data_IF_341633383337
#
_entry.id   IF_341633383337
#
_cell.length_a   1.000
_cell.length_b   1.000
_cell.length_c   1.000
_cell.angle_alpha   90.00
_cell.angle_beta   90.00
_cell.angle_gamma   90.00
#
_symmetry.space_group_name_H-M   'P 1'
#
loop_
_entity.id
_entity.type
_entity.pdbx_description
1 polymer ?
#
# COMPACT_ATOMS: atom_id res chain seq x y z
N UNK A 1 -91.75 -36.74 20.21
CA UNK A 1 -90.49 -36.86 19.82
C UNK A 1 -89.76 -35.81 19.42
N UNK A 2 -88.69 -35.82 20.78
CA UNK A 2 -87.88 -34.58 20.76
C UNK A 2 -87.11 -34.67 19.98
N UNK A 3 -86.74 -33.64 19.42
CA UNK A 3 -85.18 -33.57 18.33
C UNK A 3 -83.91 -32.52 19.03
N UNK A 4 -83.36 -32.85 20.31
CA UNK A 4 -81.95 -32.27 20.42
C UNK A 4 -81.38 -32.00 19.33
N UNK A 5 -81.05 -30.81 19.89
CA UNK A 5 -79.73 -29.99 18.82
C UNK A 5 -78.50 -29.65 19.79
N UNK A 6 -78.04 -30.10 18.86
CA UNK A 6 -76.21 -29.91 20.10
C UNK A 6 -75.38 -28.82 18.85
N UNK A 7 -75.27 -27.66 19.72
CA UNK A 7 -74.38 -26.55 19.59
C UNK A 7 -73.34 -27.35 19.88
N UNK A 8 -72.04 -26.98 18.45
CA UNK A 8 -70.83 -27.42 18.87
C UNK A 8 -70.04 -25.66 18.55
N UNK A 9 -69.62 -25.58 19.68
CA UNK A 9 -68.61 -24.46 19.55
C UNK A 9 -67.38 -24.52 18.76
N UNK A 10 -67.14 -23.56 18.13
CA UNK A 10 -65.89 -23.55 17.19
C UNK A 10 -64.96 -22.39 18.32
N UNK A 11 -64.00 -23.39 18.44
CA UNK A 11 -63.04 -22.41 19.22
C UNK A 11 -61.71 -22.05 17.98
N UNK A 12 -62.53 -20.80 17.31
CA UNK A 12 -60.98 -19.88 16.68
C UNK A 12 -59.49 -19.80 17.46
N UNK A 13 -58.29 -20.99 17.21
CA UNK A 13 -56.64 -20.54 17.47
C UNK A 13 -56.40 -18.97 16.91
N UNK A 14 -56.40 -17.73 17.25
CA UNK A 14 -55.28 -17.34 16.78
C UNK A 14 -54.06 -17.68 17.12
N UNK A 15 -53.67 -17.40 15.45
CA UNK A 15 -51.92 -18.00 15.44
C UNK A 15 -51.49 -16.48 15.36
N UNK A 16 -50.77 -16.25 16.25
CA UNK A 16 -49.71 -14.91 16.00
C UNK A 16 -48.71 -15.46 15.70
N UNK A 17 -48.25 -15.12 14.20
CA UNK A 17 -47.27 -15.59 13.89
C UNK A 17 -46.05 -14.21 14.22
N UNK A 18 -44.99 -14.40 14.62
CA UNK A 18 -43.90 -13.74 14.82
C UNK A 18 -42.95 -13.67 13.88
N UNK A 19 -43.42 -12.46 13.08
CA UNK A 19 -42.44 -12.69 11.91
C UNK A 19 -40.69 -11.85 12.34
N UNK A 20 -40.14 -12.92 12.56
CA UNK A 20 -38.98 -12.37 13.10
C UNK A 20 -37.96 -11.82 12.25
N UNK A 21 -37.70 -10.82 11.64
CA UNK A 21 -37.41 -10.02 10.37
C UNK A 21 -35.50 -10.39 11.16
N UNK A 22 -35.16 -11.05 10.36
CA UNK A 22 -33.62 -11.73 10.47
C UNK A 22 -33.26 -10.70 9.43
N UNK A 23 -32.57 -9.52 9.52
CA UNK A 23 -31.69 -8.34 8.79
C UNK A 23 -30.96 -9.00 9.05
N UNK A 24 -30.12 -9.95 8.10
CA UNK A 24 -29.03 -9.90 7.51
C UNK A 24 -28.29 -8.63 7.05
N UNK A 25 -27.21 -8.53 8.02
CA UNK A 25 -26.09 -7.60 7.48
C UNK A 25 -25.54 -7.94 6.00
N UNK A 26 -25.75 -7.34 5.31
CA UNK A 26 -25.33 -7.49 3.80
C UNK A 26 -24.02 -7.34 3.95
N UNK A 27 -23.26 -6.75 5.17
CA UNK A 27 -22.43 -5.58 5.03
C UNK A 27 -20.93 -6.29 5.68
N UNK A 28 -20.88 -7.66 5.60
CA UNK A 28 -19.63 -8.14 6.00
C UNK A 28 -18.69 -8.79 5.08
N UNK A 29 -19.42 -9.27 3.85
CA UNK A 29 -18.88 -9.67 2.12
C UNK A 29 -17.98 -8.92 1.06
N UNK A 30 -18.04 -7.86 1.66
CA UNK A 30 -17.53 -6.93 1.17
C UNK A 30 -16.10 -6.47 1.44
N UNK A 31 -15.40 -6.37 3.09
CA UNK A 31 -14.12 -6.52 3.58
C UNK A 31 -12.94 -7.52 3.38
N UNK A 32 -13.41 -8.60 3.28
CA UNK A 32 -12.05 -9.74 2.69
C UNK A 32 -11.49 -9.28 1.69
N UNK A 33 -11.64 -8.53 1.12
CA UNK A 33 -10.96 -8.54 -0.53
C UNK A 33 -10.01 -7.41 -0.44
N UNK A 34 -9.56 -6.72 0.59
CA UNK A 34 -9.01 -4.86 0.31
C UNK A 34 -8.58 -5.27 1.67
N UNK A 35 -7.49 -4.37 2.00
CA UNK A 35 -6.79 -4.01 2.83
C UNK A 35 -7.39 -2.88 3.47
N UNK A 36 -7.57 -2.43 4.89
CA UNK A 36 -8.24 -1.53 5.17
C UNK A 36 -7.71 -0.33 4.99
N UNK A 37 -8.74 1.26 5.28
CA UNK A 37 -8.83 2.19 4.34
C UNK A 37 -7.51 3.00 5.65
N UNK A 38 -7.23 2.74 6.27
CA UNK A 38 -5.95 3.14 7.22
C UNK A 38 -5.10 2.63 6.29
N UNK A 39 -4.61 1.33 6.19
CA UNK A 39 -3.22 0.93 5.36
C UNK A 39 -2.91 1.49 4.13
N UNK A 40 -4.30 2.07 3.26
CA UNK A 40 -4.22 2.89 1.88
C UNK A 40 -3.64 3.91 2.45
N UNK A 41 -4.14 4.68 3.22
CA UNK A 41 -3.82 5.89 4.02
C UNK A 41 -2.86 6.15 4.07
N UNK A 42 -1.95 5.45 5.06
CA UNK A 42 -0.85 5.49 5.53
C UNK A 42 0.12 5.18 4.04
N UNK A 43 0.07 4.25 2.89
CA UNK A 43 0.98 4.32 2.21
C UNK A 43 0.83 5.27 1.28
N UNK A 44 -0.79 5.40 0.22
CA UNK A 44 -1.50 5.87 -0.40
C UNK A 44 -0.68 7.98 -0.10
N UNK A 45 -0.06 8.46 -1.15
CA UNK A 45 0.41 9.92 -0.66
C UNK A 45 1.52 10.52 -2.13
N UNK A 46 2.05 11.65 -1.52
CA UNK A 46 3.53 11.91 -1.93
C UNK A 46 4.40 12.05 -1.19
N UNK A 47 6.00 11.96 -1.10
CA UNK A 47 6.64 11.49 -0.15
C UNK A 47 8.34 12.22 -1.12
N UNK A 48 8.74 12.61 -0.15
CA UNK A 48 10.11 13.73 -0.76
C UNK A 48 11.02 12.95 0.05
N UNK A 49 12.11 12.48 -0.58
CA UNK A 49 13.44 11.90 -0.14
C UNK A 49 13.96 12.92 0.57
N UNK A 50 14.66 12.41 1.82
CA UNK A 50 15.32 13.14 2.59
C UNK A 50 16.71 12.58 2.95
N UNK A 51 16.67 11.18 2.77
CA UNK A 51 18.65 10.43 2.55
C UNK A 51 18.51 9.83 2.24
N UNK A 52 19.43 9.43 1.34
CA UNK A 52 19.95 8.49 0.44
C UNK A 52 21.22 7.97 1.16
N UNK A 53 21.35 6.44 1.07
CA UNK A 53 22.30 5.87 2.05
C UNK A 53 22.87 5.20 0.28
N UNK A 54 24.54 5.44 0.12
CA UNK A 54 25.16 4.89 -1.14
C UNK A 54 26.33 5.47 -0.69
N UNK A 55 26.98 3.90 -0.69
CA UNK A 55 28.60 3.89 -0.74
C UNK A 55 29.40 4.75 0.22
N UNK A 56 28.42 3.72 0.85
CA UNK A 56 28.61 4.19 3.04
C UNK A 56 28.57 5.82 3.32
N UNK A 57 27.98 7.00 2.30
CA UNK A 57 27.55 8.36 2.76
C UNK A 57 26.05 8.22 2.98
N UNK A 58 25.19 9.33 3.53
CA UNK A 58 23.93 9.64 3.62
C UNK A 58 23.95 11.08 2.94
N UNK A 59 23.52 11.24 2.25
CA UNK A 59 23.36 12.02 0.85
C UNK A 59 21.83 13.00 1.49
N UNK A 60 21.79 14.26 1.56
CA UNK A 60 20.93 14.62 1.67
C UNK A 60 21.12 16.02 1.17
N UNK A 61 19.60 16.46 0.62
CA UNK A 61 19.61 18.01 -0.21
C UNK A 61 20.16 19.48 0.27
N UNK A 62 20.85 19.92 -1.15
CA UNK A 62 20.93 19.83 -2.01
C UNK A 62 21.36 18.82 -2.91
N UNK A 63 22.69 18.12 -2.41
CA UNK A 63 23.18 17.06 -3.09
C UNK A 63 22.52 15.91 -3.41
N UNK A 64 21.08 15.89 -3.33
CA UNK A 64 20.30 15.22 -3.79
C UNK A 64 18.97 15.18 -3.91
N UNK A 65 17.82 15.23 -4.79
CA UNK A 65 16.26 14.92 -4.29
C UNK A 65 15.59 13.86 -5.10
N UNK A 66 14.26 14.09 -4.84
CA UNK A 66 13.44 12.78 -5.29
C UNK A 66 12.26 12.69 -4.53
N UNK A 67 11.23 12.23 -5.10
CA UNK A 67 9.95 12.42 -5.09
C UNK A 67 9.65 10.41 -5.01
N UNK A 68 8.41 10.71 -4.57
CA UNK A 68 8.29 8.98 -4.36
C UNK A 68 6.28 9.02 -4.38
N UNK A 69 5.69 8.93 -5.60
CA UNK A 69 3.80 8.43 -5.57
C UNK A 69 3.41 7.51 -5.38
N UNK A 70 2.28 6.86 -4.85
CA UNK A 70 1.82 5.94 -4.53
C UNK A 70 0.49 6.56 -4.87
N UNK A 71 -0.33 6.69 -5.83
CA UNK A 71 -2.06 7.37 -5.98
C UNK A 71 -2.86 6.44 -7.15
N UNK A 72 -4.07 6.40 -6.68
CA UNK A 72 -5.03 5.64 -7.73
C UNK A 72 -4.50 4.73 -8.58
N UNK A 73 -3.89 4.03 -8.11
CA UNK A 73 -3.32 2.69 -9.02
C UNK A 73 -1.97 2.55 -9.20
N UNK A 74 -1.49 3.80 -9.61
CA UNK A 74 -0.19 4.08 -10.23
C UNK A 74 0.73 4.47 -8.93
N UNK A 75 2.18 3.87 -9.26
CA UNK A 75 3.39 4.21 -8.72
C UNK A 75 4.39 4.89 -9.91
N UNK A 76 4.96 6.44 -9.25
CA UNK A 76 6.36 6.91 -9.77
C UNK A 76 7.32 7.38 -8.54
N UNK A 77 8.39 7.03 -9.47
CA UNK A 77 9.39 7.88 -8.53
C UNK A 77 10.42 8.68 -9.63
N UNK A 78 11.05 9.53 -8.88
CA UNK A 78 12.19 10.49 -9.54
C UNK A 78 12.82 10.83 -8.69
N UNK A 79 14.24 10.37 -8.42
CA UNK A 79 15.45 10.93 -7.82
C UNK A 79 16.61 11.26 -8.61
N UNK A 80 17.39 12.22 -8.06
CA UNK A 80 18.90 12.71 -8.88
C UNK A 80 19.42 12.82 -7.74
N UNK A 81 20.92 13.07 -7.93
CA UNK A 81 22.30 13.02 -7.10
C UNK A 81 23.15 14.06 -7.93
N UNK A 82 24.15 14.77 -7.83
CA UNK A 82 24.79 15.26 -8.63
C UNK A 82 26.28 15.39 -7.28
N UNK A 83 27.24 15.21 -7.72
CA UNK A 83 27.98 15.33 -6.63
C UNK A 83 29.42 14.72 -7.18
N UNK A 84 30.45 14.87 -6.54
CA UNK A 84 31.87 14.43 -6.72
C UNK A 84 32.23 12.95 -7.14
N UNK A 85 31.33 12.40 -6.76
CA UNK A 85 31.26 10.58 -7.01
C UNK A 85 30.69 10.50 -8.75
N UNK A 86 29.65 11.70 -9.30
CA UNK A 86 29.33 11.48 -10.43
C UNK A 86 27.85 11.83 -10.46
N UNK A 87 26.64 12.09 -11.27
CA UNK A 87 25.78 11.82 -11.78
C UNK A 87 24.73 10.54 -11.93
N UNK A 88 23.69 10.63 -11.22
CA UNK A 88 22.87 9.44 -10.72
C UNK A 88 21.11 10.57 -11.10
N UNK A 89 20.28 9.62 -11.99
CA UNK A 89 19.21 10.04 -11.93
C UNK A 89 18.00 8.90 -12.63
N UNK A 90 17.25 9.08 -11.51
CA UNK A 90 16.05 7.64 -12.07
C UNK A 90 14.59 8.25 -12.18
N UNK A 91 13.79 7.83 -13.07
CA UNK A 91 12.59 8.00 -13.41
C UNK A 91 11.67 7.22 -13.73
N UNK A 92 10.62 6.47 -13.21
CA UNK A 92 10.03 6.12 -13.60
C UNK A 92 8.46 5.70 -13.04
N UNK A 93 7.46 4.96 -13.57
CA UNK A 93 5.73 4.90 -13.49
C UNK A 93 5.97 3.62 -13.45
N UNK A 94 4.27 2.86 -13.13
CA UNK A 94 4.55 1.60 -12.84
C UNK A 94 3.28 1.39 -12.53
N UNK A 95 2.25 0.53 -11.67
CA UNK A 95 0.92 -0.06 -11.24
C UNK A 95 1.37 -0.62 -9.92
N UNK A 96 0.73 -0.44 -9.31
CA UNK A 96 0.14 -1.12 -8.17
C UNK A 96 -1.36 -1.62 -7.81
N UNK A 97 -1.03 -2.81 -6.98
CA UNK A 97 -2.44 -3.23 -7.06
C UNK A 97 -2.93 -3.81 -5.17
N UNK A 98 -3.63 -3.62 -4.56
CA UNK A 98 -3.64 -4.39 -3.21
C UNK A 98 -4.35 -5.44 -3.01
N UNK A 99 -3.95 -6.23 -2.13
CA UNK A 99 -4.27 -7.52 -2.26
C UNK A 99 -5.26 -7.32 -0.19
N UNK A 100 -5.47 -8.64 0.35
CA UNK A 100 -6.05 -8.63 1.42
C UNK A 100 -5.15 -8.20 3.09
N UNK A 101 -3.64 -8.61 2.17
CA UNK A 101 -2.62 -8.54 3.52
C UNK A 101 -1.55 -8.22 2.47
N UNK A 102 -1.83 -7.86 1.17
CA UNK A 102 -0.52 -8.00 0.55
C UNK A 102 -0.56 -6.26 -0.26
N UNK A 103 0.82 -5.68 -0.71
CA UNK A 103 0.83 -4.78 -1.49
C UNK A 103 1.62 -4.86 -3.44
N UNK A 104 1.44 -5.33 -4.09
CA UNK A 104 1.40 -5.26 -5.09
C UNK A 104 2.25 -4.22 -6.20
N UNK A 105 3.61 -3.82 -6.82
CA UNK A 105 3.57 -2.95 -7.94
C UNK A 105 5.06 -3.81 -8.52
N UNK A 106 5.11 -2.80 -9.48
CA UNK A 106 6.12 -3.12 -10.44
C UNK A 106 6.59 -1.38 -10.97
N UNK A 107 7.33 -1.44 -12.02
CA UNK A 107 7.32 -0.46 -13.02
C UNK A 107 7.47 -0.57 -14.50
N UNK A 108 6.70 -0.44 -15.38
CA UNK A 108 6.27 -0.66 -16.71
C UNK A 108 7.28 0.26 -17.43
N UNK A 109 7.82 1.26 -16.64
CA UNK A 109 9.45 2.00 -17.33
C UNK A 109 9.97 2.41 -16.51
N UNK A 110 11.65 2.49 -16.08
CA UNK A 110 12.25 2.85 -15.26
C UNK A 110 13.49 3.48 -16.32
N UNK A 111 13.98 4.70 -16.03
CA UNK A 111 15.02 5.12 -16.86
C UNK A 111 15.96 6.10 -15.80
N UNK A 112 17.29 4.75 -15.77
CA UNK A 112 18.18 5.27 -14.98
C UNK A 112 19.31 6.15 -15.79
N UNK A 113 20.02 6.84 -15.88
CA UNK A 113 20.70 7.92 -16.40
C UNK A 113 21.97 8.00 -14.74
N UNK A 114 22.87 7.49 -15.79
CA UNK A 114 24.93 7.54 -15.07
C UNK A 114 25.41 7.99 -15.49
N UNK A 115 26.58 8.79 -14.96
CA UNK A 115 27.93 8.87 -15.57
C UNK A 115 28.10 10.12 -14.83
N UNK A 116 29.78 10.80 -15.17
CA UNK A 116 30.49 11.80 -14.78
C UNK A 116 29.94 13.36 -14.45
N UNK A 117 28.89 13.15 -15.44
CA UNK A 117 28.14 14.68 -15.25
C UNK A 117 26.52 14.47 -15.89
N UNK A 118 26.02 15.54 -15.67
CA UNK A 118 24.23 15.72 -16.54
C UNK A 118 24.50 15.50 -18.03
N UNK A 119 25.40 15.86 -18.91
CA UNK A 119 25.80 15.82 -19.77
C UNK A 119 26.89 14.78 -20.82
N UNK A 120 26.57 13.88 -19.42
CA UNK A 120 28.03 13.02 -20.22
C UNK A 120 27.25 11.74 -19.30
N UNK A 121 26.09 11.03 -19.91
CA UNK A 121 25.29 10.21 -19.22
C UNK A 121 25.16 8.71 -20.13
N UNK A 122 25.34 7.60 -19.54
CA UNK A 122 24.62 6.36 -20.11
C UNK A 122 22.84 6.34 -19.83
N UNK A 123 22.25 5.95 -20.67
CA UNK A 123 20.52 6.20 -20.14
C UNK A 123 20.54 4.66 -20.38
N UNK A 124 20.11 3.84 -19.14
CA UNK A 124 19.27 2.60 -19.13
C UNK A 124 18.04 2.67 -19.11
N UNK A 125 16.69 1.98 -20.16
CA UNK A 125 15.72 1.76 -19.87
C UNK A 125 15.26 0.33 -20.08
N UNK A 126 14.58 0.54 -18.94
CA UNK A 126 14.01 -1.58 -18.74
C UNK A 126 12.43 -0.97 -17.71
N UNK A 127 12.09 -2.21 -17.79
CA UNK A 127 10.44 -2.67 -16.89
C UNK A 127 11.06 -3.37 -15.64
N UNK A 128 10.40 -2.75 -14.59
CA UNK A 128 10.46 -3.72 -13.41
C UNK A 128 9.27 -4.58 -13.33
N UNK A 129 9.67 -5.91 -12.98
CA UNK A 129 8.49 -6.96 -12.73
C UNK A 129 7.47 -7.11 -12.05
N UNK A 130 6.37 -6.99 -11.18
CA UNK A 130 5.42 -6.65 -10.60
C UNK A 130 5.74 -7.82 -9.02
N UNK A 131 6.19 -6.69 -7.92
CA UNK A 131 6.63 -7.23 -6.95
C UNK A 131 5.43 -7.65 -5.94
N UNK A 132 5.17 -8.54 -5.15
CA UNK A 132 4.45 -8.59 -4.14
C UNK A 132 5.01 -8.26 -2.30
N UNK A 133 4.32 -7.23 -1.84
CA UNK A 133 5.00 -7.27 -0.60
C UNK A 133 3.71 -7.81 0.60
N UNK A 134 4.06 -8.71 1.69
CA UNK A 134 3.29 -8.80 2.90
C UNK A 134 2.72 -7.44 3.85
N UNK A 135 2.24 -7.14 4.12
CA UNK A 135 1.31 -6.33 5.06
C UNK A 135 1.42 -6.20 6.30
N UNK A 136 2.70 -5.92 7.17
CA UNK A 136 2.13 -6.42 8.59
C UNK A 136 2.12 -4.97 9.58
N UNK A 137 1.69 -5.21 10.74
CA UNK A 137 1.43 -4.16 11.26
C UNK A 137 2.61 -4.77 12.95
N UNK A 138 3.54 -3.44 13.17
CA UNK A 138 4.41 -3.52 14.12
C UNK A 138 4.53 -2.39 15.26
N UNK A 139 3.61 -2.25 15.89
CA UNK A 139 3.26 -1.46 17.20
C UNK A 139 2.89 0.10 15.95
N UNK A 140 3.86 1.31 15.97
CA UNK A 140 3.06 2.89 14.97
C UNK A 140 3.93 2.27 13.64
N UNK A 141 4.53 1.19 13.59
CA UNK A 141 4.75 0.72 12.23
C UNK A 141 4.07 0.05 10.76
N UNK A 142 4.00 0.19 9.95
CA UNK A 142 3.55 -0.71 9.14
C UNK A 142 4.38 -1.05 8.15
N UNK A 143 4.55 -2.24 7.99
CA UNK A 143 5.49 -3.37 6.99
C UNK A 143 5.12 -3.44 6.18
N UNK A 144 6.00 -3.40 5.19
CA UNK A 144 5.63 -3.90 3.54
C UNK A 144 7.05 -4.74 3.15
N UNK A 145 6.81 -5.76 3.01
CA UNK A 145 8.42 -6.77 2.85
C UNK A 145 7.96 -8.04 1.93
N UNK A 146 8.98 -8.13 0.83
CA UNK A 146 8.45 -9.38 0.28
C UNK A 146 9.10 -10.75 0.85
N UNK A 147 8.74 -11.51 0.61
CA UNK A 147 8.88 -13.08 0.72
C UNK A 147 10.56 -13.92 0.60
N UNK A 148 11.37 -12.57 -0.32
CA UNK A 148 12.83 -13.19 -0.06
C UNK A 148 13.21 -12.48 0.60
N UNK A 149 13.06 -10.89 1.56
CA UNK A 149 13.30 -10.08 2.47
C UNK A 149 14.47 -9.55 1.38
N UNK A 150 14.23 -9.30 0.64
CA UNK A 150 15.57 -8.60 -0.11
C UNK A 150 15.34 -6.97 0.01
N UNK A 151 13.65 -6.97 -0.27
CA UNK A 151 13.28 -5.37 0.03
C UNK A 151 12.43 -5.06 1.36
N UNK A 152 12.30 -4.28 2.01
CA UNK A 152 11.60 -3.81 3.32
C UNK A 152 10.87 -2.40 2.97
N UNK A 153 9.75 -1.58 3.39
CA UNK A 153 9.22 -0.53 3.47
C UNK A 153 9.24 -0.32 4.66
N UNK A 154 9.24 0.23 5.78
CA UNK A 154 9.19 0.73 7.26
C UNK A 154 8.82 1.84 7.38
N UNK A 155 7.23 2.49 7.36
CA UNK A 155 6.52 3.07 7.49
C UNK A 155 6.38 3.71 8.80
N UNK A 156 7.05 5.15 9.53
CA UNK A 156 6.51 5.53 10.83
C UNK A 156 5.71 6.36 10.52
N UNK A 157 4.63 5.49 11.40
CA UNK A 157 2.95 6.38 10.95
C UNK A 157 3.03 7.67 11.71
N UNK A 158 3.84 7.65 12.95
CA UNK A 158 3.63 9.41 13.62
C UNK A 158 4.69 10.12 13.01
N UNK A 159 5.88 9.68 12.50
CA UNK A 159 7.32 10.90 12.50
C UNK A 159 6.56 11.13 10.32
N UNK A 160 5.16 10.04 10.05
CA UNK A 160 4.77 10.24 8.45
C UNK A 160 6.07 10.26 7.52
N UNK A 161 7.29 9.16 8.31
CA UNK A 161 8.53 8.76 7.42
C UNK A 161 8.26 7.59 6.98
N UNK A 162 8.82 6.96 6.05
CA UNK A 162 9.20 5.77 5.37
C UNK A 162 10.91 5.49 5.39
N UNK A 163 11.46 3.88 5.76
CA UNK A 163 12.70 3.83 5.25
C UNK A 163 12.50 2.74 4.26
N UNK A 164 13.16 2.94 3.15
CA UNK A 164 13.44 1.70 2.38
C UNK A 164 14.40 1.09 3.01
N UNK A 165 14.61 -0.42 2.55
CA UNK A 165 15.58 -0.73 3.56
C UNK A 165 15.84 -2.08 2.19
N UNK A 166 16.97 -2.25 2.15
CA UNK A 166 17.45 -3.62 1.30
C UNK A 166 18.07 -4.79 1.83
N UNK A 167 18.36 -5.77 1.61
CA UNK A 167 18.90 -6.99 2.18
C UNK A 167 19.57 -6.50 3.59
N UNK A 168 19.79 -7.69 4.80
CA UNK A 168 20.19 -6.88 5.95
C UNK A 168 19.74 -5.97 6.96
N UNK A 169 18.70 -5.83 6.43
CA UNK A 169 18.00 -4.28 6.75
C UNK A 169 18.76 -2.86 6.56
N UNK A 170 19.47 -2.98 5.65
CA UNK A 170 20.36 -2.06 5.08
C UNK A 170 19.73 -0.80 4.69
N UNK A 171 19.77 -0.01 4.84
CA UNK A 171 19.05 1.24 4.97
C UNK A 171 19.54 1.90 3.49
N UNK A 172 18.65 1.97 2.54
CA UNK A 172 18.60 2.92 1.26
C UNK A 172 17.85 4.10 0.80
N UNK A 173 16.96 4.31 1.65
CA UNK A 173 16.85 5.98 1.32
C UNK A 173 16.05 5.85 2.55
N UNK A 174 15.30 7.26 2.78
CA UNK A 174 14.39 7.65 4.05
C UNK A 174 13.65 9.00 2.93
N UNK A 175 12.62 8.46 3.33
CA UNK A 175 11.41 9.61 2.69
C UNK A 175 10.58 10.03 3.79
N UNK A 176 9.72 11.72 3.36
CA UNK A 176 8.69 11.76 4.39
C UNK A 176 7.79 12.68 3.33
N UNK A 177 6.75 12.23 4.26
CA UNK A 177 5.56 12.66 3.65
C UNK A 177 4.98 13.58 2.92
N UNK A 178 4.86 14.74 1.97
CA UNK A 178 4.59 15.78 1.66
C UNK A 178 2.99 16.45 2.01
N UNK A 179 2.14 15.54 1.82
CA UNK A 179 0.89 15.91 2.26
C UNK A 179 -0.16 15.53 3.98
#
# INVERSE_FOLDING_TARGET
MTHRQRLTTLRMAAVVGMLTATTQSVDAQTEAGQPRAEVRAVVEGTWTLIEWHVDGRVLRPPEMDGRWMVHDGLVMATRHRDGADGYESTAGYGTYRWGPATWTYGYERSEDRRGPSPDDVTLRVTSIPLRTFEITREGDHLVLEDAAQTLRWDYDIPARTFTLMGRDRQIIRIYRRVD
#
